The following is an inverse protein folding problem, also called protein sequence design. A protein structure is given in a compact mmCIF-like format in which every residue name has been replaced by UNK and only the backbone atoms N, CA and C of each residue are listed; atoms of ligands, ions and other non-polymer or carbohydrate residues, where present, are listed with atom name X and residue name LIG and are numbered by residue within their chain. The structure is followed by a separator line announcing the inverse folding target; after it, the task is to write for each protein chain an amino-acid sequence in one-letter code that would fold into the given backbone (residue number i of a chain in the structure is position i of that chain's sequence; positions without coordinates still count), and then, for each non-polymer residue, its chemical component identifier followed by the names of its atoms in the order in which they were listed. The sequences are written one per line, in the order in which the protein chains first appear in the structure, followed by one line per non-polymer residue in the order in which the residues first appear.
data_IF_676786047409
#
_entry.id   IF_676786047409
#
_cell.length_a   1.000
_cell.length_b   1.000
_cell.length_c   1.000
_cell.angle_alpha   90.00
_cell.angle_beta   90.00
_cell.angle_gamma   90.00
#
_symmetry.space_group_name_H-M   'P 1'
#
loop_
_entity.id
_entity.type
_entity.pdbx_description
1 polymer ?
#
# COMPACT_ATOMS: atom_id res chain seq x y z
N UNK A 1 -11.74 2.16 -49.00
CA UNK A 1 -10.41 2.65 -48.55
C UNK A 1 -10.39 3.14 -47.22
N UNK A 2 -10.01 2.52 -46.41
CA UNK A 2 -9.06 2.48 -45.14
C UNK A 2 -9.37 3.57 -44.33
N UNK A 3 -8.82 3.48 -43.10
CA UNK A 3 -9.66 3.77 -41.70
C UNK A 3 -8.73 4.86 -40.85
N UNK A 4 -9.53 5.67 -39.87
CA UNK A 4 -8.91 6.58 -38.81
C UNK A 4 -9.76 6.25 -37.64
N UNK A 5 -9.67 5.76 -36.71
CA UNK A 5 -8.80 5.66 -35.51
C UNK A 5 -8.70 7.31 -35.26
N UNK A 6 -9.80 7.49 -34.24
CA UNK A 6 -9.16 8.19 -32.72
C UNK A 6 -9.79 7.90 -31.57
N UNK A 7 -9.40 7.20 -31.08
CA UNK A 7 -9.21 6.46 -29.95
C UNK A 7 -8.89 7.74 -29.18
N UNK A 8 -10.43 8.35 -28.67
CA UNK A 8 -10.18 9.74 -27.83
C UNK A 8 -10.88 9.60 -26.64
N UNK A 9 -10.90 7.51 -25.79
CA UNK A 9 -11.14 7.22 -24.89
C UNK A 9 -10.07 6.30 -24.29
N UNK A 10 -9.32 7.23 -23.10
CA UNK A 10 -8.45 6.16 -22.06
C UNK A 10 -7.08 5.86 -22.53
N UNK A 11 -6.31 6.49 -23.41
CA UNK A 11 -4.62 6.03 -23.03
C UNK A 11 -4.09 7.31 -22.11
N UNK A 12 -4.33 7.50 -21.09
CA UNK A 12 -3.43 8.12 -20.02
C UNK A 12 -2.49 6.66 -19.68
N UNK A 13 -1.65 6.78 -19.62
CA UNK A 13 -1.03 5.72 -18.66
C UNK A 13 -1.64 6.17 -17.72
N UNK A 14 -1.97 4.65 -16.55
CA UNK A 14 -2.80 4.87 -15.16
C UNK A 14 -1.06 5.46 -14.49
N UNK A 15 -1.20 7.15 -14.22
CA UNK A 15 -0.38 7.64 -13.34
C UNK A 15 0.00 7.02 -12.65
N UNK A 16 1.54 6.86 -11.98
CA UNK A 16 2.07 5.67 -10.95
C UNK A 16 1.28 6.16 -9.61
N UNK A 17 0.37 5.75 -9.62
CA UNK A 17 -0.25 5.95 -8.06
C UNK A 17 0.63 5.89 -7.29
N UNK A 18 0.70 7.63 -6.55
CA UNK A 18 2.13 7.69 -5.43
C UNK A 18 1.91 6.69 -4.84
N UNK A 19 0.79 6.32 -4.14
CA UNK A 19 0.49 5.82 -3.30
C UNK A 19 0.80 3.84 -3.14
N UNK A 20 1.15 3.21 -4.69
CA UNK A 20 1.46 2.25 -5.55
C UNK A 20 3.31 2.44 -5.09
N UNK A 21 3.59 3.39 -6.32
CA UNK A 21 5.28 3.39 -5.92
C UNK A 21 5.58 3.65 -4.41
N UNK A 22 5.44 4.35 -3.27
CA UNK A 22 5.51 4.55 -1.86
C UNK A 22 5.32 3.01 -1.26
N UNK A 23 4.22 2.10 -1.73
CA UNK A 23 4.13 0.67 -1.20
C UNK A 23 5.17 0.12 -1.26
N UNK A 24 5.03 -0.26 -3.31
CA UNK A 24 6.43 -0.95 -3.59
C UNK A 24 7.80 -0.81 -3.43
N UNK A 25 8.18 0.68 -2.55
CA UNK A 25 9.09 0.99 -2.03
C UNK A 25 9.66 0.05 -0.75
N UNK A 26 8.10 0.53 0.03
CA UNK A 26 8.16 -0.21 1.38
C UNK A 26 8.26 -1.75 1.11
N UNK A 27 7.63 -2.72 0.45
CA UNK A 27 7.71 -4.03 0.38
C UNK A 27 9.56 -4.40 0.04
N UNK A 28 9.82 -3.66 -1.11
CA UNK A 28 11.35 -3.88 -1.76
C UNK A 28 12.21 -3.33 -0.17
N UNK A 29 12.17 -2.64 0.74
CA UNK A 29 12.49 -2.22 2.09
C UNK A 29 12.18 -3.39 3.19
N UNK A 30 11.01 -3.94 3.25
CA UNK A 30 10.81 -5.48 4.34
C UNK A 30 11.58 -6.58 3.47
N UNK A 31 11.29 -6.72 2.44
CA UNK A 31 12.01 -7.89 2.06
C UNK A 31 13.93 -7.69 2.00
N UNK A 32 14.22 -6.46 2.31
CA UNK A 32 15.77 -6.16 2.67
C UNK A 32 16.10 -6.07 4.14
N UNK A 33 14.82 -6.55 4.47
CA UNK A 33 14.98 -6.24 6.34
C UNK A 33 15.00 -4.78 6.88
N UNK A 34 14.57 -4.09 5.99
CA UNK A 34 15.28 -2.35 6.37
C UNK A 34 13.22 -2.15 7.04
N UNK A 35 12.92 -2.60 8.01
CA UNK A 35 11.64 -1.86 8.69
C UNK A 35 11.50 -0.97 9.20
N UNK A 36 12.37 -0.04 9.42
CA UNK A 36 12.09 1.09 9.50
C UNK A 36 11.92 2.09 8.25
N UNK A 37 12.64 1.91 7.54
CA UNK A 37 12.09 2.49 6.05
C UNK A 37 11.14 1.87 5.38
N UNK A 38 11.19 0.54 5.53
CA UNK A 38 9.65 0.45 4.78
C UNK A 38 8.68 1.08 5.61
N UNK A 39 8.75 1.25 7.13
CA UNK A 39 7.35 1.44 8.33
C UNK A 39 7.08 3.08 7.27
N UNK A 40 8.45 4.14 6.94
CA UNK A 40 8.35 5.38 6.96
C UNK A 40 7.63 5.32 4.94
N UNK A 41 8.02 3.94 4.24
CA UNK A 41 7.39 3.94 3.21
C UNK A 41 6.02 4.06 2.95
N UNK A 42 5.39 2.93 4.07
CA UNK A 42 4.06 2.52 3.74
C UNK A 42 3.41 3.88 4.45
N UNK A 43 4.12 4.53 5.26
CA UNK A 43 3.20 5.87 5.95
C UNK A 43 3.11 6.64 4.84
N UNK A 44 4.36 7.05 3.71
CA UNK A 44 3.43 7.81 2.69
C UNK A 44 2.76 7.31 1.98
N UNK A 45 2.83 6.03 1.59
CA UNK A 45 1.62 5.44 0.93
C UNK A 45 0.49 5.50 1.62
N UNK A 46 -0.07 5.68 2.70
CA UNK A 46 -1.09 6.13 3.71
C UNK A 46 -1.57 7.33 3.62
N UNK A 47 -0.57 8.42 3.18
CA UNK A 47 -0.72 9.75 3.36
C UNK A 47 -1.46 10.11 2.01
N UNK A 48 -0.91 9.16 0.93
CA UNK A 48 -1.81 9.60 -0.41
C UNK A 48 -2.80 8.85 -0.83
N UNK A 49 -2.93 7.09 0.19
CA UNK A 49 -4.42 5.97 -0.16
C UNK A 49 -4.61 6.17 1.58
N UNK A 50 -5.32 6.41 2.91
CA UNK A 50 -5.42 6.52 3.77
C UNK A 50 -5.94 4.96 4.32
N UNK A 51 -6.73 4.35 2.85
CA UNK A 51 -7.72 3.65 2.89
C UNK A 51 -7.24 2.25 2.11
N UNK A 52 -6.12 2.45 1.71
CA UNK A 52 -4.97 1.12 1.55
C UNK A 52 -4.90 0.25 2.36
N UNK A 53 -5.43 -1.00 2.91
CA UNK A 53 -5.48 -1.78 3.89
C UNK A 53 -4.30 -2.79 3.45
N UNK A 54 -3.72 -2.53 2.61
CA UNK A 54 -2.43 -3.78 2.24
C UNK A 54 -1.22 -2.76 3.30
N UNK A 55 -1.09 -1.31 2.97
CA UNK A 55 0.06 -0.73 2.92
C UNK A 55 -0.45 -1.25 4.32
N UNK A 56 -1.25 -0.79 5.80
CA UNK A 56 -1.74 -0.91 7.12
C UNK A 56 -1.16 -2.53 7.21
N UNK A 57 -1.36 -3.57 6.33
CA UNK A 57 -0.80 -4.16 7.25
C UNK A 57 0.57 -5.26 6.86
N UNK A 58 1.22 -4.67 5.33
CA UNK A 58 2.55 -4.59 6.08
C UNK A 58 3.44 -3.65 6.84
N UNK A 59 2.98 -2.35 7.27
CA UNK A 59 3.23 -1.54 8.27
C UNK A 59 3.42 -2.26 9.19
N UNK A 60 2.53 -2.74 9.63
CA UNK A 60 2.07 -3.78 11.06
C UNK A 60 2.94 -4.96 10.90
N UNK A 61 3.20 -5.36 9.84
CA UNK A 61 4.23 -6.67 9.75
C UNK A 61 5.41 -5.95 10.52
N UNK A 62 6.31 -4.79 9.13
CA UNK A 62 7.22 -4.56 9.41
C UNK A 62 7.60 -3.73 11.22
N UNK A 63 6.80 -3.51 12.05
CA UNK A 63 6.27 -2.96 13.27
C UNK A 63 6.35 -4.08 13.77
N UNK A 64 6.00 -5.34 13.96
CA UNK A 64 6.19 -6.45 14.59
C UNK A 64 7.36 -7.00 14.26
N UNK A 65 8.45 -7.00 13.51
CA UNK A 65 9.43 -7.39 13.16
C UNK A 65 10.51 -6.66 14.29
N UNK A 66 10.01 -5.28 14.30
CA UNK A 66 11.34 -4.08 15.32
C UNK A 66 10.64 -4.27 16.79
N UNK A 67 9.31 -5.57 16.57
CA UNK A 67 9.19 -5.49 18.55
C UNK A 67 8.12 -4.19 19.09
N UNK A 68 8.19 -3.47 17.82
CA UNK A 68 6.71 -2.80 18.26
C UNK A 68 5.29 -2.65 18.29
N UNK A 69 4.86 -4.04 19.23
CA UNK A 69 3.39 -4.74 18.92
C UNK A 69 2.40 -3.72 18.92
N UNK A 70 2.27 -2.65 19.86
CA UNK A 70 1.43 -1.36 20.17
C UNK A 70 0.58 -0.90 18.85
N UNK A 71 1.93 -0.63 18.12
CA UNK A 71 2.08 0.41 16.63
C UNK A 71 1.13 -0.81 15.80
N UNK A 72 1.93 -2.02 15.87
CA UNK A 72 1.10 -2.78 15.03
C UNK A 72 -0.10 -3.21 14.70
N UNK A 73 -0.17 -3.85 16.41
CA UNK A 73 -2.06 -3.74 16.22
C UNK A 73 -2.94 -2.68 15.76
N UNK A 74 -2.53 -1.16 15.80
CA UNK A 74 -3.17 0.07 15.64
C UNK A 74 -3.34 -0.68 14.18
N UNK A 75 -1.70 -0.86 13.75
CA UNK A 75 -1.89 -0.99 12.37
C UNK A 75 -2.82 -2.46 11.39
N UNK A 76 -2.78 -3.23 11.95
CA UNK A 76 -3.52 -4.15 11.78
C UNK A 76 -5.06 -3.39 11.78
N UNK A 77 -5.51 -3.30 13.22
CA UNK A 77 -7.03 -2.88 13.20
C UNK A 77 -7.05 -1.47 12.03
N UNK A 78 -6.29 -0.84 11.46
CA UNK A 78 -6.25 0.39 10.22
C UNK A 78 -6.52 -1.05 9.09
N UNK A 79 -6.01 -1.56 8.82
CA UNK A 79 -6.20 -2.59 7.80
C UNK A 79 -7.49 -3.30 7.37
N UNK A 80 -7.95 -4.04 8.77
CA UNK A 80 -9.28 -4.66 9.02
C UNK A 80 -10.74 -3.54 8.82
N UNK A 81 -9.90 -2.59 9.29
CA UNK A 81 -11.40 -1.13 8.97
C UNK A 81 -11.64 -0.97 7.72
N UNK A 82 -10.51 -0.99 7.19
CA UNK A 82 -10.89 -0.59 5.54
C UNK A 82 -11.20 -1.34 4.72
N UNK A 83 -10.41 -2.80 4.51
CA UNK A 83 -10.79 -4.27 4.37
C UNK A 83 -11.39 -5.01 4.95
N UNK A 84 -12.66 -5.03 5.39
CA UNK A 84 -13.15 -5.92 6.56
C UNK A 84 -13.59 -7.31 6.10
N UNK A 85 -13.27 -7.52 5.50
CA UNK A 85 -14.01 -8.32 3.79
C UNK A 85 -12.98 -9.96 4.08
N UNK A 86 -12.28 -10.70 5.14
CA UNK A 86 -12.12 -11.88 5.35
C UNK A 86 -12.14 -11.96 6.74
N UNK A 87 -13.58 -11.90 7.75
CA UNK A 87 -14.40 -12.25 8.62
C UNK A 87 -15.61 -13.10 7.67
N UNK A 88 -15.30 -13.94 6.75
CA UNK A 88 -15.94 -15.05 6.97
C UNK A 88 -16.74 -15.66 8.24
N UNK A 89 -17.69 -15.44 9.08
CA UNK A 89 -17.88 -16.08 9.78
C UNK A 89 -18.73 -17.84 10.29
#
# INVERSE_FOLDING_TARGET
MNPNLSDGDDDLPPEPDDHQAWYAKGYALDDLGRFEEAIASYDQALKFQPDYHQAWYNRGYALGNLEHFEEAIVSYDQALKFQPDDHEA
#
